data_IF_865707813575
#
_entry.id   IF_865707813575
#
_cell.length_a   1.000
_cell.length_b   1.000
_cell.length_c   1.000
_cell.angle_alpha   90.00
_cell.angle_beta   90.00
_cell.angle_gamma   90.00
#
_symmetry.space_group_name_H-M   'P 1'
#
loop_
_entity.id
_entity.type
_entity.pdbx_description
1 polymer ?
#
# COMPACT_ATOMS: atom_id res chain seq x y z
N UNK A 1 3.34 6.02 9.10
CA UNK A 1 2.18 6.38 7.89
C UNK A 1 0.53 7.43 8.56
N UNK A 2 0.92 8.53 8.41
CA UNK A 2 -0.06 9.35 8.82
C UNK A 2 -1.53 9.45 8.32
N UNK A 3 -1.92 9.02 7.65
CA UNK A 3 -2.82 8.90 6.70
C UNK A 3 -3.22 7.84 5.82
N UNK A 4 -4.51 6.39 5.61
CA UNK A 4 -4.61 5.70 5.04
C UNK A 4 -5.86 6.22 4.43
N UNK A 5 -6.00 6.05 2.99
CA UNK A 5 -7.11 6.42 2.24
C UNK A 5 -7.27 5.17 1.34
N UNK A 6 -8.87 4.74 2.04
CA UNK A 6 -9.71 3.32 1.20
C UNK A 6 -10.89 3.92 0.54
N UNK A 7 -11.06 3.00 -0.58
CA UNK A 7 -12.56 3.16 -0.65
C UNK A 7 -13.47 2.59 0.50
N UNK A 8 -14.64 2.60 -0.10
CA UNK A 8 -16.35 2.43 0.94
C UNK A 8 -16.27 1.04 0.68
N UNK A 9 -15.53 -0.15 0.34
CA UNK A 9 -15.69 -1.57 1.15
C UNK A 9 -16.04 -1.90 1.83
N UNK A 10 -16.87 -3.34 1.95
CA UNK A 10 -17.44 -3.82 3.24
C UNK A 10 -16.35 -3.83 4.36
N UNK A 11 -15.15 -3.97 3.67
CA UNK A 11 -13.48 -4.50 4.18
C UNK A 11 -13.07 -3.38 5.23
N UNK A 12 -13.44 -2.23 5.40
CA UNK A 12 -12.89 -0.79 5.44
C UNK A 12 -14.07 -0.23 6.19
N UNK A 13 -15.45 0.02 5.55
CA UNK A 13 -16.37 0.84 6.20
C UNK A 13 -17.85 -0.20 6.10
N UNK A 14 -18.70 0.43 7.65
CA UNK A 14 -19.91 -0.21 7.67
C UNK A 14 -21.15 0.98 7.15
N UNK A 15 -21.48 0.40 6.71
CA UNK A 15 -22.85 1.61 6.57
C UNK A 15 -24.03 0.88 7.05
N UNK A 16 -24.83 1.89 7.52
CA UNK A 16 -26.78 1.53 7.90
C UNK A 16 -27.44 1.52 6.71
N UNK A 17 -27.78 0.53 6.37
CA UNK A 17 -28.96 0.85 5.00
C UNK A 17 -30.05 1.79 5.52
N UNK A 18 -29.89 2.89 4.77
CA UNK A 18 -31.17 3.94 4.98
C UNK A 18 -31.16 4.95 5.51
N UNK A 19 -30.00 4.88 6.10
CA UNK A 19 -29.31 6.25 7.33
C UNK A 19 -28.11 7.06 6.66
N UNK A 20 -27.46 5.98 6.15
CA UNK A 20 -25.76 6.53 5.48
C UNK A 20 -25.06 6.53 6.57
N UNK A 21 -25.51 6.49 7.51
CA UNK A 21 -24.56 6.96 8.98
C UNK A 21 -23.44 5.61 9.08
N UNK A 22 -22.04 5.70 9.00
CA UNK A 22 -20.71 5.15 9.07
C UNK A 22 -20.67 4.78 10.48
N UNK A 23 -20.88 3.44 10.84
CA UNK A 23 -20.37 2.65 12.39
C UNK A 23 -19.06 2.48 12.14
N UNK A 24 -18.31 2.59 13.81
CA UNK A 24 -16.88 2.33 13.89
C UNK A 24 -16.64 0.89 13.33
N UNK A 25 -15.77 0.85 12.02
CA UNK A 25 -14.99 -0.06 11.50
C UNK A 25 -13.86 -0.89 12.07
N UNK A 26 -13.44 -2.51 12.52
CA UNK A 26 -12.67 -2.51 12.74
C UNK A 26 -11.15 -1.95 12.46
N UNK A 27 -11.14 -1.63 10.58
CA UNK A 27 -9.90 -1.32 10.16
C UNK A 27 -9.68 0.12 11.18
N UNK A 28 -10.86 0.91 11.30
CA UNK A 28 -10.65 2.34 11.39
C UNK A 28 -10.35 2.21 12.84
N UNK A 29 -10.49 1.48 13.92
CA UNK A 29 -10.42 0.66 15.48
C UNK A 29 -8.96 0.90 15.33
N UNK A 30 -8.32 0.33 14.55
CA UNK A 30 -6.70 -0.53 14.19
C UNK A 30 -6.16 0.88 13.57
N UNK A 31 -6.62 1.61 12.74
CA UNK A 31 -6.05 3.18 12.47
C UNK A 31 -5.64 3.74 13.72
N UNK A 32 -6.79 4.07 14.44
CA UNK A 32 -7.27 5.01 15.48
C UNK A 32 -5.76 4.50 16.77
N UNK A 33 -6.27 3.59 17.30
CA UNK A 33 -4.93 2.76 17.89
C UNK A 33 -3.68 2.69 17.45
N UNK A 34 -3.43 2.96 16.25
CA UNK A 34 -1.96 3.44 16.11
C UNK A 34 -1.51 4.97 15.46
N UNK A 35 -2.40 5.54 15.52
CA UNK A 35 -1.99 7.04 15.26
C UNK A 35 -2.37 7.13 13.67
N UNK A 36 -3.06 6.17 13.05
CA UNK A 36 -3.49 6.71 11.26
C UNK A 36 -4.85 7.37 11.26
N UNK A 37 -4.43 8.17 10.57
CA UNK A 37 -5.94 8.95 10.13
C UNK A 37 -6.74 8.03 8.85
N UNK A 38 -7.54 7.43 9.10
CA UNK A 38 -8.48 7.12 8.36
C UNK A 38 -9.34 7.46 7.62
N UNK A 39 -9.16 7.83 5.86
CA UNK A 39 -10.01 8.76 5.12
C UNK A 39 -10.75 7.75 4.30
N UNK A 40 -11.97 7.77 3.93
CA UNK A 40 -13.27 6.39 2.56
C UNK A 40 -12.76 8.12 1.57
N UNK A 41 -12.63 7.35 0.73
CA UNK A 41 -13.21 8.12 -0.77
C UNK A 41 -14.30 8.44 -0.60
N UNK A 42 -14.55 9.57 -1.57
CA UNK A 42 -16.07 10.09 -1.72
C UNK A 42 -16.97 9.05 -2.33
N UNK A 43 -18.20 8.51 -2.03
CA UNK A 43 -19.22 7.88 -2.45
C UNK A 43 -19.31 8.30 -4.32
N UNK A 44 -19.14 7.33 -4.87
CA UNK A 44 -19.24 7.61 -7.00
C UNK A 44 -17.80 8.57 -7.42
N UNK A 45 -16.67 8.21 -7.05
CA UNK A 45 -15.35 8.91 -7.34
C UNK A 45 -14.49 8.20 -7.37
N UNK A 46 -14.66 7.06 -8.38
CA UNK A 46 -13.78 5.81 -8.45
C UNK A 46 -11.95 6.15 -9.02
N UNK A 47 -11.79 7.35 -9.17
CA UNK A 47 -10.79 8.32 -9.59
C UNK A 47 -9.75 8.09 -8.53
N UNK A 48 -10.37 8.97 -7.11
CA UNK A 48 -9.66 8.80 -6.51
C UNK A 48 -8.84 7.52 -5.52
N UNK A 49 -8.95 6.48 -6.23
CA UNK A 49 -8.47 4.97 -5.88
C UNK A 49 -7.49 4.32 -6.68
N UNK A 50 -7.62 5.00 -7.73
CA UNK A 50 -6.67 5.11 -8.69
C UNK A 50 -5.17 4.72 -9.07
N UNK A 51 -4.73 4.89 -8.14
CA UNK A 51 -3.48 4.46 -7.88
C UNK A 51 -3.55 3.01 -7.23
N UNK A 52 -3.97 2.56 -6.08
CA UNK A 52 -4.02 1.38 -5.49
C UNK A 52 -4.42 0.72 -6.76
N UNK A 53 -5.31 0.68 -7.15
CA UNK A 53 -6.11 0.06 -8.75
C UNK A 53 -4.92 -0.01 -9.60
N UNK A 54 -4.25 0.39 -9.84
CA UNK A 54 -3.09 0.60 -10.78
C UNK A 54 -2.10 -0.42 -10.21
N UNK A 55 -1.76 -0.61 -8.95
CA UNK A 55 -0.80 -1.12 -8.34
C UNK A 55 -1.06 -2.31 -8.09
N UNK A 56 -2.49 -2.48 -7.29
CA UNK A 56 -3.38 -4.27 -8.29
C UNK A 56 -2.66 -5.05 -9.30
N UNK A 57 -3.39 -3.86 -10.19
CA UNK A 57 -3.16 -4.60 -11.63
C UNK A 57 -1.71 -4.70 -11.84
N UNK A 58 -0.60 -3.98 -11.78
CA UNK A 58 0.53 -4.34 -12.15
C UNK A 58 1.01 -5.39 -11.43
N UNK A 59 0.64 -5.83 -9.81
CA UNK A 59 1.04 -6.96 -9.42
C UNK A 59 0.25 -8.15 -10.11
N UNK A 60 -0.99 -8.52 -10.27
CA UNK A 60 -1.95 -9.19 -11.16
C UNK A 60 -1.14 -9.90 -12.19
N UNK A 61 -0.43 -8.77 -13.24
CA UNK A 61 -0.04 -8.96 -14.53
C UNK A 61 1.12 -9.34 -14.34
N UNK A 62 2.26 -9.38 -13.34
CA UNK A 62 3.25 -9.61 -13.34
C UNK A 62 3.34 -11.01 -12.55
N UNK A 63 2.11 -11.72 -11.89
CA UNK A 63 2.35 -12.49 -10.96
C UNK A 63 0.74 -13.24 -11.79
N UNK A 64 -0.18 -13.42 -11.10
CA UNK A 64 -1.42 -14.29 -11.09
C UNK A 64 -2.27 -14.93 -12.87
N UNK A 65 -1.59 -13.40 -13.09
CA UNK A 65 -1.84 -13.46 -14.90
C UNK A 65 -0.85 -14.09 -15.86
N UNK A 66 0.23 -14.24 -15.20
CA UNK A 66 1.79 -14.37 -16.32
C UNK A 66 1.72 -15.90 -15.79
N UNK A 67 1.36 -16.55 -14.32
CA UNK A 67 2.07 -17.65 -14.34
C UNK A 67 1.01 -18.18 -13.65
N UNK A 68 1.52 -19.79 -13.45
CA UNK A 68 0.25 -20.55 -12.91
C UNK A 68 1.30 -21.27 -11.75
N UNK A 69 0.55 -21.24 -10.58
CA UNK A 69 1.66 -21.65 -9.30
C UNK A 69 0.91 -22.93 -8.54
N UNK A 70 1.46 -24.21 -8.37
CA UNK A 70 1.53 -25.19 -7.63
C UNK A 70 0.85 -25.32 -6.15
N UNK A 71 1.57 -24.03 -5.47
CA UNK A 71 0.83 -23.66 -3.96
C UNK A 71 0.42 -22.44 -4.17
N UNK A 72 -0.40 -21.86 -2.54
CA UNK A 72 0.14 -20.62 -2.08
C UNK A 72 1.50 -20.06 -1.91
N UNK A 73 1.87 -21.11 -1.27
CA UNK A 73 3.60 -20.44 -0.92
C UNK A 73 4.65 -20.04 -1.97
N UNK A 74 4.30 -20.84 -3.23
CA UNK A 74 5.02 -20.00 -4.54
C UNK A 74 4.97 -19.04 -4.60
N UNK A 75 3.36 -18.63 -4.89
CA UNK A 75 2.90 -17.50 -5.00
C UNK A 75 3.29 -16.66 -4.02
N UNK A 76 3.41 -16.68 -2.81
CA UNK A 76 3.55 -15.46 -2.05
C UNK A 76 5.48 -15.38 -2.14
N UNK A 77 5.96 -16.33 -2.48
CA UNK A 77 7.40 -16.48 -2.79
C UNK A 77 7.84 -15.06 -3.93
N UNK A 78 7.23 -15.85 -5.40
CA UNK A 78 6.85 -14.57 -6.16
C UNK A 78 6.80 -13.42 -5.71
N UNK A 79 5.58 -12.82 -5.39
CA UNK A 79 5.21 -12.02 -5.07
C UNK A 79 5.79 -11.12 -3.84
N UNK A 80 6.66 -11.80 -3.02
CA UNK A 80 7.51 -10.86 -2.49
C UNK A 80 9.20 -10.85 -3.17
N UNK A 81 9.28 -11.75 -4.00
CA UNK A 81 10.57 -11.39 -5.02
C UNK A 81 10.21 -10.62 -5.77
N UNK A 82 8.68 -10.28 -6.38
CA UNK A 82 8.50 -9.44 -7.43
C UNK A 82 8.37 -7.87 -6.78
N UNK A 83 8.12 -7.57 -5.39
CA UNK A 83 7.97 -6.58 -4.16
C UNK A 83 9.00 -6.11 -4.05
N UNK A 84 10.17 -6.84 -3.75
CA UNK A 84 11.64 -6.81 -3.66
C UNK A 84 12.49 -5.88 -4.80
N UNK A 85 12.29 -6.82 -5.62
CA UNK A 85 12.96 -6.27 -7.04
C UNK A 85 12.20 -4.66 -7.65
N UNK A 86 10.74 -4.63 -7.56
CA UNK A 86 9.99 -3.73 -7.84
C UNK A 86 10.50 -2.60 -6.71
N UNK A 87 10.83 -2.58 -5.73
CA UNK A 87 11.17 -1.26 -4.76
C UNK A 87 12.26 -0.80 -4.08
N UNK A 88 13.28 -2.25 -5.06
CA UNK A 88 14.89 -1.80 -4.87
C UNK A 88 15.42 -1.63 -6.55
N UNK A 89 14.99 -2.22 -7.04
CA UNK A 89 15.46 -1.96 -8.59
C UNK A 89 14.73 -1.29 -9.65
N UNK A 90 13.43 -1.26 -9.55
CA UNK A 90 12.99 -0.47 -10.74
C UNK A 90 12.63 0.90 -10.51
N UNK A 91 13.14 1.53 -11.45
CA UNK A 91 12.92 3.24 -11.86
C UNK A 91 11.95 3.10 -12.37
N UNK A 92 11.17 4.28 -11.73
CA UNK A 92 9.66 5.04 -12.08
C UNK A 92 10.24 6.05 -12.41
N UNK A 93 9.56 6.37 -13.62
CA UNK A 93 9.47 8.05 -14.04
C UNK A 93 9.03 8.72 -13.59
N UNK A 94 7.84 8.35 -12.48
CA UNK A 94 6.89 9.17 -11.65
C UNK A 94 8.04 9.71 -10.43
N UNK A 95 8.96 8.83 -9.79
CA UNK A 95 10.09 8.84 -9.03
C UNK A 95 11.46 9.94 -9.82
N UNK A 96 11.34 10.52 -10.77
CA UNK A 96 12.26 10.91 -11.62
C UNK A 96 13.25 9.97 -12.07
N UNK A 97 13.17 8.77 -12.46
CA UNK A 97 13.87 7.26 -12.58
C UNK A 97 14.52 7.08 -11.48
N UNK A 98 14.23 7.36 -10.41
CA UNK A 98 14.45 6.68 -8.83
C UNK A 98 13.73 5.59 -8.65
N UNK A 99 13.95 4.76 -7.91
CA UNK A 99 13.84 3.96 -7.18
C UNK A 99 12.92 4.16 -6.06
N UNK A 100 11.11 3.06 -5.78
CA UNK A 100 10.63 3.17 -4.58
C UNK A 100 11.56 3.75 -3.00
N UNK A 101 12.48 2.98 -3.21
CA UNK A 101 13.04 2.63 -2.09
C UNK A 101 14.40 4.02 -1.81
N UNK A 102 14.85 4.20 -3.33
CA UNK A 102 15.67 6.04 -2.91
C UNK A 102 15.11 6.71 -2.60
N UNK A 103 13.91 6.92 -3.55
CA UNK A 103 12.73 8.17 -2.58
C UNK A 103 12.58 7.99 -1.21
N UNK A 104 11.76 7.37 -0.69
CA UNK A 104 11.98 7.41 0.83
C UNK A 104 12.91 7.46 1.57
N UNK A 105 14.05 7.25 0.98
CA UNK A 105 15.64 7.38 1.48
C UNK A 105 15.93 8.67 1.37
N UNK A 106 15.44 9.40 0.21
CA UNK A 106 15.83 10.87 0.46
C UNK A 106 14.60 11.42 1.30
N UNK A 107 13.75 11.20 1.24
CA UNK A 107 12.68 11.67 1.87
C UNK A 107 12.53 11.78 3.44
N UNK A 108 13.36 10.50 3.88
CA UNK A 108 13.93 10.34 5.29
C UNK A 108 15.11 11.11 5.46
N UNK A 109 15.95 11.48 4.57
CA UNK A 109 17.38 12.76 4.60
C UNK A 109 16.88 13.95 4.52
N UNK A 110 15.53 14.30 3.96
CA UNK A 110 15.10 15.74 3.60
C UNK A 110 13.89 16.01 5.38
N UNK A 111 13.61 15.24 6.00
CA UNK A 111 12.03 15.05 6.72
C UNK A 111 11.98 13.77 7.80
N UNK A 112 13.55 13.81 8.91
CA UNK A 112 13.21 12.49 9.27
C UNK A 112 12.38 12.45 10.89
N UNK A 113 11.69 13.59 10.75
CA UNK A 113 10.68 13.31 11.73
C UNK A 113 9.18 12.80 11.44
N UNK A 114 9.13 12.83 10.27
CA UNK A 114 8.27 11.66 10.19
C UNK A 114 7.56 10.54 9.58
N UNK A 115 8.79 9.70 10.23
CA UNK A 115 9.80 8.28 10.18
C UNK A 115 9.65 8.39 11.59
N UNK A 116 8.37 6.90 11.87
CA UNK A 116 8.93 5.95 13.02
C UNK A 116 10.03 5.33 13.32
N UNK A 117 10.73 4.76 12.13
CA UNK A 117 11.95 3.75 11.52
C UNK A 117 12.61 4.45 10.91
N UNK A 118 13.86 4.46 11.10
CA UNK A 118 15.17 4.50 9.89
C UNK A 118 14.71 3.86 8.79
N UNK A 119 15.01 4.31 7.41
CA UNK A 119 14.83 3.00 6.28
C UNK A 119 15.63 1.90 6.09
N UNK A 120 17.14 2.49 6.48
CA UNK A 120 18.40 1.71 6.58
C UNK A 120 18.31 0.83 7.44
N UNK A 121 17.18 0.06 8.39
CA UNK A 121 16.98 -0.81 9.26
C UNK A 121 16.51 -1.78 8.42
N UNK A 122 15.52 -1.61 7.41
CA UNK A 122 14.81 -2.30 6.60
C UNK A 122 15.77 -2.87 5.44
N UNK A 123 16.70 -2.69 5.06
CA UNK A 123 17.01 -4.05 4.19
C UNK A 123 17.39 -5.32 4.25
N UNK A 124 16.60 -6.36 3.60
CA UNK A 124 16.59 -7.19 3.26
C UNK A 124 17.68 -7.43 2.80
N UNK A 125 18.62 -8.03 3.66
CA UNK A 125 19.97 -9.17 2.93
C UNK A 125 21.34 -8.16 3.60
N UNK A 126 21.55 -7.21 4.90
CA UNK A 126 22.74 -7.03 5.18
C UNK A 126 22.79 -7.15 6.55
N UNK A 127 22.61 -8.67 6.61
CA UNK A 127 23.20 -9.44 8.06
C UNK A 127 23.88 -10.07 8.01
#
# INVERSE_FOLDING_TARGET
IHTILTDNGVQFAQFERGTGLTFPHIFGCVCQENGIEHRLTKPYHPWTNGQAERMVRTIKEATVKSFHYASINELRRHVRDWLTAYNFAKQLKALKFRTPYEAVEELWKSKPDIFIVKPNHHMLGLN
#
